data_IF_066444986235
#
_entry.id   IF_066444986235
#
_cell.length_a   1.000
_cell.length_b   1.000
_cell.length_c   1.000
_cell.angle_alpha   90.00
_cell.angle_beta   90.00
_cell.angle_gamma   90.00
#
_symmetry.space_group_name_H-M   'P 1'
#
loop_
_entity.id
_entity.type
_entity.pdbx_description
1 polymer ?
#
# COMPACT_ATOMS: atom_id res chain seq x y z
N UNK A 1 -54.06 72.26 23.15
CA UNK A 1 -52.00 71.82 23.42
C UNK A 1 -52.44 70.40 23.68
N UNK A 2 -52.73 69.14 23.06
CA UNK A 2 -52.51 68.11 23.35
C UNK A 2 -52.34 66.97 22.17
N UNK A 3 -52.06 67.72 21.24
CA UNK A 3 -51.78 67.10 20.19
C UNK A 3 -50.11 66.71 19.87
N UNK A 4 -49.36 67.12 20.28
CA UNK A 4 -47.95 67.03 20.22
C UNK A 4 -47.16 65.80 20.78
N UNK A 5 -48.11 65.88 21.91
CA UNK A 5 -46.95 64.63 22.94
C UNK A 5 -47.70 63.57 22.55
N UNK A 6 -48.72 63.29 21.60
CA UNK A 6 -49.27 62.04 21.33
C UNK A 6 -47.72 61.33 20.21
N UNK A 7 -47.99 62.31 19.29
CA UNK A 7 -46.72 62.48 17.95
C UNK A 7 -45.66 61.85 18.43
N UNK A 8 -45.05 62.86 19.40
CA UNK A 8 -43.51 62.44 19.70
C UNK A 8 -43.60 60.35 20.48
N UNK A 9 -43.92 60.67 21.17
CA UNK A 9 -44.67 58.90 21.93
C UNK A 9 -44.71 57.99 20.75
N UNK A 10 -45.18 57.99 19.68
CA UNK A 10 -45.59 57.08 18.43
C UNK A 10 -44.46 57.14 17.88
N UNK A 11 -43.96 58.49 17.66
CA UNK A 11 -41.79 58.25 16.61
C UNK A 11 -41.24 57.53 17.74
N UNK A 12 -40.97 57.91 18.81
CA UNK A 12 -40.17 57.22 19.70
C UNK A 12 -40.13 55.50 19.94
N UNK A 13 -41.49 55.45 20.03
CA UNK A 13 -41.67 53.56 19.99
C UNK A 13 -41.95 52.77 18.49
N UNK A 14 -41.93 53.75 17.37
CA UNK A 14 -41.62 52.86 16.22
C UNK A 14 -39.77 53.00 15.92
N UNK A 15 -39.05 54.32 16.46
CA UNK A 15 -37.74 54.02 16.71
C UNK A 15 -37.13 53.06 17.29
N UNK A 16 -37.33 53.09 18.54
CA UNK A 16 -37.91 51.62 19.51
C UNK A 16 -37.44 50.24 18.91
N UNK A 17 -38.74 50.08 17.92
CA UNK A 17 -39.76 48.55 17.65
C UNK A 17 -38.11 49.00 16.36
N UNK A 18 -37.57 49.66 15.51
CA UNK A 18 -37.19 49.46 14.56
C UNK A 18 -35.68 49.38 14.98
N UNK A 19 -35.33 49.88 15.83
CA UNK A 19 -33.62 49.11 16.73
C UNK A 19 -33.93 47.93 17.08
N UNK A 20 -35.17 47.54 18.02
CA UNK A 20 -34.63 46.28 18.22
C UNK A 20 -35.22 45.26 16.57
N UNK A 21 -35.49 45.40 16.25
CA UNK A 21 -35.63 44.19 14.76
C UNK A 21 -34.25 44.68 13.85
N UNK A 22 -33.77 45.25 13.96
CA UNK A 22 -32.24 45.50 13.32
C UNK A 22 -30.93 45.18 14.25
N UNK A 23 -31.21 45.15 15.65
CA UNK A 23 -30.79 43.98 16.54
C UNK A 23 -31.00 42.40 16.38
N UNK A 24 -32.10 41.88 16.37
CA UNK A 24 -32.71 40.61 16.04
C UNK A 24 -32.01 40.12 14.16
N UNK A 25 -31.80 41.35 13.66
CA UNK A 25 -31.82 40.79 12.41
C UNK A 25 -29.90 40.69 12.19
N UNK A 26 -29.49 41.45 12.58
CA UNK A 26 -27.54 41.62 12.78
C UNK A 26 -27.67 39.52 13.59
N UNK A 27 -27.85 39.71 14.95
CA UNK A 27 -28.06 38.60 15.86
C UNK A 27 -28.41 37.35 14.44
N UNK A 28 -29.69 37.01 13.63
CA UNK A 28 -29.78 35.82 12.48
C UNK A 28 -28.73 36.00 11.43
N UNK A 29 -28.47 36.93 11.44
CA UNK A 29 -26.91 37.11 10.54
C UNK A 29 -25.78 36.45 10.63
N UNK A 30 -25.65 36.65 12.34
CA UNK A 30 -24.31 36.04 13.06
C UNK A 30 -24.44 34.17 13.38
N UNK A 31 -25.53 33.97 13.77
CA UNK A 31 -26.09 32.64 13.60
C UNK A 31 -26.04 32.01 12.25
N UNK A 32 -26.70 32.81 11.26
CA UNK A 32 -26.16 32.00 9.84
C UNK A 32 -24.94 31.95 9.34
N UNK A 33 -24.22 32.90 9.83
CA UNK A 33 -22.76 33.05 9.35
C UNK A 33 -21.70 31.77 10.30
N UNK A 34 -22.45 31.74 11.28
CA UNK A 34 -21.66 30.25 11.99
C UNK A 34 -21.88 29.15 11.72
N UNK A 35 -23.78 28.89 11.24
CA UNK A 35 -23.79 28.08 10.81
C UNK A 35 -23.48 27.43 9.54
N UNK A 36 -22.83 28.58 8.63
CA UNK A 36 -22.35 28.28 7.09
C UNK A 36 -21.14 27.87 7.59
N UNK A 37 -20.16 28.76 8.22
CA UNK A 37 -18.90 28.07 8.46
C UNK A 37 -19.26 26.76 9.08
N UNK A 38 -19.75 26.02 10.08
CA UNK A 38 -19.78 25.02 10.32
C UNK A 38 -19.58 24.17 9.76
N UNK A 39 -20.71 24.13 8.28
CA UNK A 39 -20.89 23.43 7.42
C UNK A 39 -20.08 23.50 6.30
N UNK A 40 -19.62 24.37 6.23
CA UNK A 40 -18.05 24.10 5.44
C UNK A 40 -16.76 23.60 5.83
N UNK A 41 -16.95 23.88 7.13
CA UNK A 41 -16.17 22.58 8.16
C UNK A 41 -16.04 21.24 8.16
N UNK A 42 -17.40 21.00 7.85
CA UNK A 42 -18.13 19.87 8.19
C UNK A 42 -17.97 18.87 6.90
N UNK A 43 -18.05 19.57 5.58
CA UNK A 43 -17.94 19.48 4.46
C UNK A 43 -16.06 19.03 4.12
N UNK A 44 -15.30 19.65 4.36
CA UNK A 44 -13.96 19.88 4.67
C UNK A 44 -13.81 18.37 4.94
N UNK A 45 -14.12 18.64 6.49
CA UNK A 45 -13.98 16.81 7.33
C UNK A 45 -14.25 15.57 6.45
N UNK A 46 -15.93 15.77 6.34
CA UNK A 46 -16.43 14.57 4.91
C UNK A 46 -15.53 14.55 3.84
N UNK A 47 -15.16 15.16 3.38
CA UNK A 47 -13.79 15.30 1.75
C UNK A 47 -12.50 14.78 2.39
N UNK A 48 -12.09 15.05 3.60
CA UNK A 48 -10.44 14.28 4.03
C UNK A 48 -11.05 13.03 4.41
N UNK A 49 -12.51 12.83 5.33
CA UNK A 49 -12.07 11.35 6.08
C UNK A 49 -12.56 10.69 4.69
N UNK A 50 -13.51 10.74 3.41
CA UNK A 50 -13.79 9.86 2.36
C UNK A 50 -12.23 9.84 1.68
N UNK A 51 -11.38 11.08 1.15
CA UNK A 51 -10.49 10.28 0.53
C UNK A 51 -9.16 9.59 1.38
N UNK A 52 -9.14 9.79 2.53
CA UNK A 52 -8.56 8.67 3.74
C UNK A 52 -9.10 7.11 3.44
N UNK A 53 -10.60 7.28 3.67
CA UNK A 53 -10.86 5.61 3.59
C UNK A 53 -10.95 5.12 1.74
N UNK A 54 -10.88 6.13 1.10
CA UNK A 54 -10.62 5.16 -0.54
C UNK A 54 -9.38 4.48 -0.07
N UNK A 55 -8.17 5.63 0.07
CA UNK A 55 -7.21 5.12 0.25
C UNK A 55 -6.60 3.49 1.36
N UNK A 56 -7.15 3.65 2.64
CA UNK A 56 -7.16 2.36 3.18
C UNK A 56 -7.92 1.78 3.17
N UNK A 57 -8.75 1.86 1.96
CA UNK A 57 -9.63 0.34 0.87
C UNK A 57 -8.70 0.12 -0.10
N UNK A 58 -7.69 0.59 -0.32
CA UNK A 58 -7.04 0.42 -1.47
C UNK A 58 -5.89 -0.47 -0.61
N UNK A 59 -5.10 0.32 0.16
CA UNK A 59 -3.79 -0.20 0.89
C UNK A 59 -4.29 -1.63 1.54
N UNK A 60 -5.22 -2.10 1.96
CA UNK A 60 -5.83 -2.74 2.62
C UNK A 60 -6.03 -4.17 1.33
N UNK A 61 -6.51 -3.59 -0.13
CA UNK A 61 -6.65 -4.96 -1.21
C UNK A 61 -5.46 -5.04 -1.45
N UNK A 62 -4.45 -4.28 -1.86
CA UNK A 62 -3.24 -4.30 -1.93
C UNK A 62 -2.27 -5.57 -0.69
N UNK A 63 -2.59 -4.99 0.49
CA UNK A 63 -2.31 -6.04 1.32
C UNK A 63 -2.67 -7.62 1.22
N UNK A 64 -4.10 -7.84 0.97
CA UNK A 64 -4.21 -8.97 0.53
C UNK A 64 -3.70 -9.59 -0.24
N UNK A 65 -3.67 -8.68 -1.52
CA UNK A 65 -2.98 -9.36 -2.47
C UNK A 65 -1.65 -10.03 -2.59
N UNK A 66 -0.57 -9.23 -1.37
CA UNK A 66 0.28 -9.66 -0.99
C UNK A 66 0.54 -10.61 -0.42
N UNK A 67 -0.43 -10.93 0.37
CA UNK A 67 0.13 -11.75 1.29
C UNK A 67 -0.52 -13.32 0.75
N UNK A 68 -1.74 -13.41 -0.11
CA UNK A 68 -2.07 -14.52 -0.96
C UNK A 68 -0.70 -14.94 -1.92
N UNK A 69 -0.49 -13.50 -2.60
CA UNK A 69 0.76 -14.05 -3.61
C UNK A 69 1.72 -14.99 -2.64
N UNK A 70 2.62 -14.28 -1.20
CA UNK A 70 3.45 -14.83 -0.89
C UNK A 70 3.01 -16.53 -0.68
N UNK A 71 1.91 -16.90 0.03
CA UNK A 71 1.48 -18.00 0.39
C UNK A 71 1.75 -18.81 -0.78
N UNK A 72 1.32 -18.90 -1.74
CA UNK A 72 1.55 -19.28 -3.12
C UNK A 72 3.22 -19.79 -3.88
N UNK A 73 4.01 -18.55 -3.07
CA UNK A 73 5.67 -18.68 -3.62
C UNK A 73 6.22 -20.38 -2.94
N UNK A 74 5.22 -20.91 -2.08
CA UNK A 74 6.37 -22.19 -1.42
C UNK A 74 5.69 -22.92 -2.92
N UNK A 75 4.60 -23.16 -3.46
CA UNK A 75 4.37 -23.90 -4.42
C UNK A 75 5.51 -23.76 -5.91
N UNK A 76 5.43 -22.53 -6.06
CA UNK A 76 6.72 -22.66 -6.72
C UNK A 76 8.21 -23.22 -6.57
N UNK A 77 8.36 -22.68 -5.15
CA UNK A 77 9.91 -23.40 -4.15
C UNK A 77 9.72 -25.19 -4.97
N UNK A 78 8.59 -25.74 -4.32
CA UNK A 78 8.30 -27.21 -4.47
C UNK A 78 8.19 -27.38 -5.95
N UNK A 79 7.81 -26.87 -7.17
CA UNK A 79 7.88 -27.43 -8.61
C UNK A 79 9.63 -27.19 -9.07
N UNK A 80 9.99 -25.64 -8.45
CA UNK A 80 11.71 -25.99 -8.69
C UNK A 80 12.36 -27.13 -8.52
N UNK A 81 12.27 -27.54 -7.16
CA UNK A 81 12.32 -28.68 -6.60
C UNK A 81 12.81 -30.01 -7.31
N UNK A 82 11.03 -30.40 -7.52
CA UNK A 82 10.88 -31.32 -8.27
C UNK A 82 11.83 -31.38 -9.99
N UNK A 83 11.34 -30.39 -10.45
CA UNK A 83 12.63 -29.92 -11.61
C UNK A 83 14.02 -29.69 -11.63
N UNK A 84 14.58 -29.79 -10.84
CA UNK A 84 15.98 -29.89 -9.79
C UNK A 84 16.18 -31.34 -10.33
N UNK A 85 15.50 -32.36 -9.18
CA UNK A 85 15.55 -33.63 -9.27
C UNK A 85 15.20 -34.64 -10.19
N UNK A 86 14.51 -33.91 -11.04
CA UNK A 86 13.77 -34.40 -12.47
C UNK A 86 15.20 -34.48 -13.52
N UNK A 87 16.02 -33.44 -13.17
CA UNK A 87 17.15 -33.13 -14.12
C UNK A 87 18.45 -33.81 -13.83
N UNK A 88 18.91 -34.09 -12.33
CA UNK A 88 19.81 -34.78 -11.88
C UNK A 88 19.29 -36.31 -12.03
N UNK A 89 18.23 -37.02 -12.93
CA UNK A 89 18.02 -38.18 -12.92
C UNK A 89 17.99 -38.74 -14.08
N UNK A 90 18.60 -39.91 -14.38
CA UNK A 90 18.44 -40.50 -15.92
C UNK A 90 17.50 -41.25 -16.32
N UNK A 91 16.57 -41.51 -15.83
CA UNK A 91 15.42 -42.19 -16.09
C UNK A 91 14.70 -41.37 -17.38
N UNK A 92 14.53 -42.36 -18.23
CA UNK A 92 13.96 -41.77 -19.56
C UNK A 92 12.12 -41.68 -19.38
N UNK A 93 11.52 -42.07 -18.35
CA UNK A 93 10.48 -41.75 -17.95
C UNK A 93 9.88 -40.55 -17.22
N UNK A 94 10.94 -39.77 -16.52
CA UNK A 94 11.47 -38.57 -16.20
C UNK A 94 11.10 -37.45 -16.62
N UNK A 95 11.66 -37.50 -18.13
CA UNK A 95 11.54 -36.56 -19.15
C UNK A 95 10.60 -36.38 -19.50
N UNK A 96 9.34 -37.28 -19.36
CA UNK A 96 8.40 -36.35 -19.99
C UNK A 96 7.26 -35.69 -19.01
N UNK A 97 7.78 -36.55 -17.63
CA UNK A 97 7.14 -35.66 -16.45
C UNK A 97 7.63 -33.97 -15.90
N UNK A 98 9.28 -34.27 -16.83
CA UNK A 98 9.81 -32.82 -16.66
C UNK A 98 9.04 -31.85 -17.55
N UNK A 99 8.67 -32.11 -18.73
CA UNK A 99 8.51 -31.01 -20.05
C UNK A 99 6.72 -30.53 -19.33
N UNK A 100 6.01 -31.27 -18.44
CA UNK A 100 4.66 -31.05 -17.70
C UNK A 100 4.82 -29.90 -16.65
N UNK A 101 6.37 -29.99 -15.59
CA UNK A 101 6.62 -29.20 -14.55
C UNK A 101 7.03 -28.19 -15.25
N UNK A 102 7.94 -28.08 -16.47
CA UNK A 102 8.47 -26.60 -17.17
C UNK A 102 7.19 -26.39 -17.50
N UNK A 103 6.27 -26.61 -17.65
CA UNK A 103 5.21 -25.84 -18.44
C UNK A 103 4.26 -25.50 -17.32
N UNK A 104 4.11 -26.38 -16.36
CA UNK A 104 3.57 -25.43 -14.93
C UNK A 104 4.17 -24.20 -14.60
N UNK A 105 5.84 -24.69 -14.52
CA UNK A 105 6.49 -23.36 -14.20
C UNK A 105 6.10 -21.84 -15.06
N UNK A 106 6.34 -22.32 -16.28
CA UNK A 106 6.18 -21.07 -17.22
C UNK A 106 5.23 -20.77 -16.93
N UNK A 107 3.87 -20.99 -16.73
CA UNK A 107 2.63 -20.50 -16.49
C UNK A 107 2.29 -19.82 -15.12
N UNK A 108 2.91 -20.69 -14.21
CA UNK A 108 3.01 -19.78 -13.06
C UNK A 108 3.88 -18.78 -13.02
N UNK A 109 5.20 -18.61 -13.30
CA UNK A 109 5.74 -17.26 -13.56
C UNK A 109 5.47 -16.23 -14.62
N UNK A 110 4.25 -16.63 -15.82
CA UNK A 110 3.79 -16.08 -16.61
C UNK A 110 2.53 -14.76 -15.30
N UNK A 111 1.87 -16.03 -14.60
CA UNK A 111 0.86 -15.42 -14.35
C UNK A 111 1.07 -14.06 -12.75
N UNK A 112 2.62 -14.71 -12.17
CA UNK A 112 2.90 -13.75 -11.06
C UNK A 112 3.39 -12.46 -11.82
N UNK A 113 4.01 -12.62 -13.42
CA UNK A 113 4.44 -11.19 -13.87
C UNK A 113 3.13 -10.46 -14.42
N UNK A 114 1.88 -11.31 -14.99
CA UNK A 114 0.80 -9.88 -15.14
C UNK A 114 0.31 -9.36 -13.78
N UNK A 115 0.80 -10.36 -12.39
CA UNK A 115 0.54 -9.52 -11.07
C UNK A 115 1.87 -8.16 -10.63
N UNK A 116 2.32 -7.99 -11.48
CA UNK A 116 3.67 -7.32 -11.49
C UNK A 116 4.58 -7.73 -9.94
N UNK A 117 4.60 -9.11 -10.23
CA UNK A 117 5.49 -9.96 -9.11
C UNK A 117 6.67 -9.96 -10.04
N UNK A 118 7.73 -9.64 -9.45
CA UNK A 118 8.93 -9.80 -10.10
C UNK A 118 9.73 -10.44 -9.36
N UNK A 119 11.15 -11.23 -10.01
CA UNK A 119 12.20 -12.22 -8.78
C UNK A 119 12.80 -10.89 -8.34
N UNK A 120 13.73 -11.24 -7.44
CA UNK A 120 14.77 -10.21 -6.86
C UNK A 120 16.20 -11.12 -7.60
N UNK A 121 17.02 -10.33 -8.39
CA UNK A 121 18.11 -11.22 -8.83
C UNK A 121 19.65 -10.79 -7.68
N UNK A 122 19.66 -11.63 -7.30
CA UNK A 122 20.60 -11.78 -6.02
C UNK A 122 21.76 -11.94 -6.15
N UNK A 123 21.88 -13.17 -7.38
CA UNK A 123 23.40 -13.95 -7.48
C UNK A 123 24.06 -12.63 -8.15
N UNK A 124 25.43 -12.72 -7.73
CA UNK A 124 26.56 -11.78 -8.22
C UNK A 124 26.60 -10.24 -7.56
N UNK A 125 25.62 -9.85 -6.62
CA UNK A 125 25.24 -8.95 -5.95
C UNK A 125 26.09 -8.73 -4.38
N UNK A 126 26.04 -7.13 -4.33
CA UNK A 126 26.13 -6.88 -3.13
C UNK A 126 24.80 -7.24 -2.13
N UNK A 127 25.28 -8.07 -0.83
CA UNK A 127 24.41 -8.27 -0.03
C UNK A 127 23.43 -7.09 0.27
N UNK A 128 22.41 -7.39 0.15
CA UNK A 128 21.62 -5.88 0.74
C UNK A 128 20.32 -7.05 1.96
N UNK A 129 20.52 -6.00 3.17
CA UNK A 129 19.71 -6.62 4.32
C UNK A 129 18.31 -6.85 4.23
N UNK A 130 17.73 -5.76 3.20
CA UNK A 130 16.44 -5.21 2.57
C UNK A 130 15.79 -6.29 2.44
N UNK A 131 16.30 -6.56 0.82
CA UNK A 131 16.09 -7.88 0.16
C UNK A 131 16.48 -9.46 0.22
N UNK A 132 17.27 -9.50 0.67
CA UNK A 132 18.57 -10.59 1.19
C UNK A 132 18.24 -11.07 2.48
N UNK A 133 18.46 -12.04 2.42
CA UNK A 133 18.43 -13.03 3.64
C UNK A 133 19.45 -14.17 3.85
N UNK A 134 20.90 -13.80 4.47
CA UNK A 134 22.37 -14.39 4.49
C UNK A 134 21.91 -15.73 5.31
N UNK A 135 21.70 -16.93 4.63
CA UNK A 135 21.62 -18.51 6.19
C UNK A 135 22.95 -19.04 5.96
N UNK A 136 23.96 -18.86 5.01
CA UNK A 136 25.60 -19.55 4.85
C UNK A 136 26.42 -18.53 4.46
N UNK A 137 27.49 -19.01 5.00
CA UNK A 137 28.93 -18.15 4.33
C UNK A 137 30.17 -18.88 3.93
N UNK A 138 30.39 -18.79 2.58
CA UNK A 138 31.50 -19.32 1.73
C UNK A 138 32.39 -18.93 1.89
N UNK A 139 33.73 -19.20 1.93
CA UNK A 139 34.92 -18.79 1.91
C UNK A 139 35.55 -19.00 0.52
N UNK A 140 35.89 -17.62 -0.28
CA UNK A 140 35.71 -17.66 -1.09
C UNK A 140 36.97 -16.59 -1.82
N UNK A 141 37.90 -16.53 -2.69
CA UNK A 141 38.96 -15.95 -3.48
C UNK A 141 38.83 -15.34 -4.40
N UNK A 142 37.52 -16.29 -4.71
CA UNK A 142 36.69 -15.87 -6.23
C UNK A 142 35.97 -14.58 -6.47
N UNK A 143 35.57 -14.00 -5.42
CA UNK A 143 34.59 -13.51 -4.95
C UNK A 143 34.38 -12.20 -3.76
N UNK A 144 33.93 -11.23 -3.83
CA UNK A 144 34.30 -9.86 -2.83
C UNK A 144 33.19 -10.25 -1.87
N UNK A 145 34.10 -9.93 -1.21
CA UNK A 145 33.68 -10.04 0.19
C UNK A 145 31.85 -9.23 0.44
N UNK A 146 31.11 -10.41 1.20
CA UNK A 146 29.69 -9.41 1.17
C UNK A 146 29.01 -10.13 -0.36
N UNK A 147 29.53 -10.35 -1.15
CA UNK A 147 28.95 -10.73 -2.66
C UNK A 147 28.34 -12.17 -2.56
N UNK A 148 27.13 -12.46 -2.76
CA UNK A 148 26.11 -13.01 -3.05
C UNK A 148 26.50 -14.07 -4.57
N UNK A 149 26.87 -15.38 -3.57
CA UNK A 149 27.36 -16.62 -4.60
C UNK A 149 26.53 -17.49 -5.14
N UNK A 150 25.26 -17.51 -4.10
CA UNK A 150 24.25 -18.55 -4.29
C UNK A 150 22.80 -18.40 -4.10
N UNK A 151 22.20 -18.30 -4.61
CA UNK A 151 20.28 -18.09 -4.44
C UNK A 151 19.74 -19.52 -4.36
N UNK A 152 19.54 -19.38 -2.91
CA UNK A 152 19.62 -21.16 -2.59
C UNK A 152 18.01 -20.61 -2.29
N UNK A 153 16.67 -19.85 -2.38
CA UNK A 153 15.55 -19.10 -2.78
C UNK A 153 15.14 -17.95 -3.29
N UNK A 154 14.86 -18.30 -4.16
CA UNK A 154 14.30 -17.25 -4.85
C UNK A 154 13.55 -16.07 -4.16
N UNK A 155 14.08 -15.02 -3.75
CA UNK A 155 12.94 -13.67 -3.26
C UNK A 155 12.21 -13.00 -4.68
N UNK A 156 11.34 -12.98 -4.11
CA UNK A 156 9.82 -11.43 -4.92
C UNK A 156 9.85 -10.79 -4.08
N UNK A 157 8.92 -9.57 -5.49
CA UNK A 157 8.59 -7.86 -4.83
C UNK A 157 7.60 -7.92 -6.01
N UNK A 158 6.39 -7.24 -5.67
CA UNK A 158 5.04 -6.61 -5.75
C UNK A 158 5.49 -5.21 -5.87
N UNK A 159 5.87 -4.33 -7.49
CA UNK A 159 6.29 -3.14 -7.30
C UNK A 159 7.61 -3.01 -6.28
N UNK A 160 7.25 -2.09 -5.53
CA UNK A 160 8.22 -2.22 -4.22
C UNK A 160 8.31 -2.73 -2.99
N UNK A 161 7.22 -3.65 -2.77
CA UNK A 161 6.72 -4.16 -1.74
C UNK A 161 7.29 -5.12 -1.74
N UNK A 162 8.32 -5.95 -0.97
CA UNK A 162 8.68 -6.86 -0.86
C UNK A 162 7.93 -8.56 -0.09
N UNK A 163 7.78 -9.02 -1.20
CA UNK A 163 7.24 -10.43 -0.58
C UNK A 163 7.66 -11.83 0.62
N UNK A 164 9.09 -11.63 -0.19
CA UNK A 164 9.89 -12.51 0.58
C UNK A 164 11.43 -12.00 0.28
N UNK A 165 12.40 -12.08 1.14
CA UNK A 165 13.71 -11.93 1.14
C UNK A 165 14.10 -13.19 0.01
N UNK A 166 15.04 -12.88 -0.70
CA UNK A 166 16.27 -14.06 -1.08
C UNK A 166 17.13 -14.32 -0.06
N UNK A 167 16.75 -16.16 -0.12
CA UNK A 167 17.64 -16.69 1.26
C UNK A 167 19.17 -16.81 0.32
N UNK A 168 20.15 -16.58 0.44
CA UNK A 168 21.36 -16.66 -0.28
C UNK A 168 22.66 -17.08 0.58
N UNK A 169 23.62 -17.51 0.30
CA UNK A 169 25.21 -17.51 0.78
C UNK A 169 25.92 -16.38 0.16
N UNK A 170 26.65 -15.76 1.27
CA UNK A 170 27.41 -14.94 0.82
C UNK A 170 28.92 -15.17 1.11
N UNK A 171 29.59 -14.81 0.23
CA UNK A 171 30.95 -14.57 0.06
C UNK A 171 32.00 -14.16 1.27
N UNK A 172 33.23 -15.11 1.88
CA UNK A 172 33.37 -14.38 2.84
C UNK A 172 35.03 -14.29 2.66
N UNK A 173 35.99 -13.03 3.52
CA UNK A 173 37.62 -13.60 2.85
C UNK A 173 37.81 -14.04 4.46
N UNK A 174 38.49 -14.85 4.81
CA UNK A 174 40.00 -15.31 5.65
C UNK A 174 40.60 -14.29 5.92
#
# INVERSE_FOLDING_TARGET
MNDTHLDSAAEAANEEASEAGASELEALRRERDEAQDRLLRLQAEFDNYRKRLERERRDLGEHFASELLSDFLPVLDDIERALAAAQASSEPTLASHRLGLELIQKQFLELLKRRQVAPIDALGTDFDPNVHQAVGQEFSSAHREGEVIEDMRRGYRVGERLLRPSMVKVATRG
#
